data_IF_513303540616
#
_entry.id   IF_513303540616
#
_cell.length_a   1.000
_cell.length_b   1.000
_cell.length_c   1.000
_cell.angle_alpha   90.00
_cell.angle_beta   90.00
_cell.angle_gamma   90.00
#
_symmetry.space_group_name_H-M   'P 1'
#
loop_
_entity.id
_entity.type
_entity.pdbx_description
1 polymer ?
#
# COMPACT_ATOMS: atom_id res chain seq x y z
N UNK A 1 -9.80 21.15 21.27
CA UNK A 1 -9.81 19.59 20.47
C UNK A 1 -8.80 19.65 19.76
N UNK A 2 -7.82 19.19 19.77
CA UNK A 2 -6.75 18.72 18.73
C UNK A 2 -7.04 17.38 18.19
N UNK A 3 -6.64 17.58 16.48
CA UNK A 3 -7.32 16.92 15.61
C UNK A 3 -5.47 16.73 15.21
N UNK A 4 -4.96 15.30 14.79
CA UNK A 4 -3.52 15.42 13.81
C UNK A 4 -4.02 14.23 12.64
N UNK A 5 -3.20 14.25 11.68
CA UNK A 5 -3.27 13.01 10.54
C UNK A 5 -1.62 13.09 11.20
N UNK A 6 -1.76 11.09 11.12
CA UNK A 6 -0.87 10.13 11.88
C UNK A 6 -0.02 9.02 10.19
N UNK A 7 0.52 9.79 9.04
CA UNK A 7 1.58 8.95 8.03
C UNK A 7 2.16 9.49 7.63
N UNK A 8 3.09 8.84 6.82
CA UNK A 8 4.46 9.46 5.92
C UNK A 8 3.89 10.59 5.54
N UNK A 9 3.09 11.03 4.99
CA UNK A 9 2.58 11.47 3.99
C UNK A 9 3.15 11.45 2.42
N UNK A 10 3.85 10.23 2.10
CA UNK A 10 4.65 9.96 0.74
C UNK A 10 3.50 8.47 0.37
N UNK A 11 2.89 8.65 -0.78
CA UNK A 11 1.61 8.10 -1.54
C UNK A 11 2.44 7.23 -2.25
N UNK A 12 2.00 5.92 -2.22
CA UNK A 12 2.59 4.68 -3.32
C UNK A 12 1.41 4.37 -4.22
N UNK A 13 1.67 4.06 -5.11
CA UNK A 13 0.96 3.31 -6.19
C UNK A 13 0.52 2.16 -5.86
N UNK A 14 -0.54 1.28 -6.52
CA UNK A 14 -0.74 -0.21 -5.73
C UNK A 14 0.53 -0.98 -7.03
N UNK A 15 0.71 0.13 -8.24
CA UNK A 15 1.86 -1.41 -8.46
C UNK A 15 3.41 -1.04 -7.77
N UNK A 16 3.78 0.06 -7.14
CA UNK A 16 4.44 0.08 -6.08
C UNK A 16 4.78 -0.55 -5.06
N UNK A 17 2.95 -0.77 -4.89
CA UNK A 17 2.93 -1.84 -3.27
C UNK A 17 3.74 -3.35 -4.02
N UNK A 18 3.06 -3.84 -5.21
CA UNK A 18 3.31 -4.63 -5.88
C UNK A 18 4.80 -5.33 -6.06
N UNK A 19 5.52 -4.55 -6.58
CA UNK A 19 6.77 -4.29 -6.89
C UNK A 19 8.04 -4.69 -5.47
N UNK A 20 7.10 -3.80 -3.86
CA UNK A 20 7.87 -3.81 -2.72
C UNK A 20 7.85 -5.59 -2.71
N UNK A 21 6.38 -5.73 -2.42
CA UNK A 21 6.10 -6.89 -2.18
C UNK A 21 6.67 -8.42 -2.86
N UNK A 22 6.76 -8.34 -4.15
CA UNK A 22 7.62 -9.40 -5.04
C UNK A 22 9.12 -9.60 -4.42
N UNK A 23 9.52 -8.27 -4.02
CA UNK A 23 10.94 -8.13 -3.72
C UNK A 23 10.50 -8.53 -2.40
N UNK A 24 10.31 -8.11 -1.58
CA UNK A 24 9.78 -8.78 -0.09
C UNK A 24 9.71 -10.53 -0.02
N UNK A 25 8.81 -11.01 -0.58
CA UNK A 25 8.39 -12.28 -0.63
C UNK A 25 9.00 -13.38 -1.88
N UNK A 26 10.04 -12.69 -2.51
CA UNK A 26 10.36 -13.10 -3.72
C UNK A 26 9.83 -14.28 -4.83
N UNK A 27 8.72 -13.70 -4.84
CA UNK A 27 7.00 -14.46 -5.99
C UNK A 27 6.92 -13.18 -6.63
N UNK A 28 6.55 -13.83 -7.89
CA UNK A 28 5.77 -12.58 -8.44
C UNK A 28 3.82 -12.75 -7.94
N UNK A 29 3.51 -11.72 -8.39
CA UNK A 29 2.11 -11.26 -7.63
C UNK A 29 1.66 -11.11 -9.17
N UNK A 30 0.20 -12.38 -9.36
CA UNK A 30 -0.21 -11.98 -10.40
C UNK A 30 -1.50 -11.19 -10.09
N UNK A 31 -1.73 -10.74 -11.32
CA UNK A 31 -2.60 -9.45 -11.22
C UNK A 31 -3.32 -9.38 -12.69
N UNK A 32 -4.61 -8.78 -12.43
CA UNK A 32 -5.88 -8.19 -13.84
C UNK A 32 -5.63 -7.13 -13.67
N UNK A 33 -5.60 -5.90 -14.75
CA UNK A 33 -6.21 -4.55 -14.37
C UNK A 33 -7.66 -4.21 -14.80
N UNK A 34 -8.42 -4.02 -13.55
CA UNK A 34 -9.69 -3.92 -14.20
C UNK A 34 -10.78 -2.21 -13.92
N UNK A 35 -11.13 -2.13 -14.14
CA UNK A 35 -12.12 -0.82 -13.79
C UNK A 35 -12.50 -0.47 -12.74
N UNK A 36 -12.69 0.79 -12.39
CA UNK A 36 -12.41 1.11 -11.81
C UNK A 36 -13.44 1.84 -10.87
N UNK A 37 -14.09 1.68 -9.46
CA UNK A 37 -15.52 1.83 -8.42
C UNK A 37 -15.75 2.82 -8.85
N UNK A 38 -16.84 3.29 -8.93
CA UNK A 38 -17.22 4.71 -9.18
C UNK A 38 -17.25 5.06 -7.29
N UNK A 39 -16.94 4.77 -6.70
CA UNK A 39 -16.35 5.36 -4.85
C UNK A 39 -15.10 5.61 -5.03
N UNK A 40 -14.11 5.02 -5.17
CA UNK A 40 -13.01 4.37 -5.58
C UNK A 40 -12.47 6.55 -6.05
N UNK A 41 -11.40 7.18 -4.75
CA UNK A 41 -10.96 7.97 -4.39
C UNK A 41 -9.44 7.61 -5.77
N UNK A 42 -9.01 8.92 -6.69
CA UNK A 42 -7.86 8.93 -7.21
C UNK A 42 -6.93 8.72 -6.37
N UNK A 43 -5.91 9.54 -5.48
CA UNK A 43 -5.21 9.84 -4.82
C UNK A 43 -5.50 10.56 -3.36
N UNK A 44 -4.90 9.81 -1.84
CA UNK A 44 -4.96 10.52 -0.69
C UNK A 44 -3.63 10.13 0.07
N UNK A 45 -3.18 10.83 0.63
CA UNK A 45 -2.42 10.78 1.60
C UNK A 45 -2.27 11.94 2.32
N UNK A 46 -1.73 11.75 3.54
CA UNK A 46 -2.09 12.54 4.79
C UNK A 46 -0.70 13.63 4.46
N UNK A 47 -1.43 15.18 5.32
CA UNK A 47 0.11 16.14 5.52
C UNK A 47 0.14 15.51 7.35
N UNK A 48 1.38 15.23 7.50
CA UNK A 48 1.84 14.96 8.94
C UNK A 48 2.71 16.19 10.05
N UNK A 49 2.37 17.32 8.80
CA UNK A 49 3.33 18.84 9.66
C UNK A 49 3.18 18.74 11.30
N UNK A 50 1.60 19.05 11.34
CA UNK A 50 0.94 19.42 12.82
C UNK A 50 1.29 18.25 13.60
N UNK A 51 1.51 16.68 13.36
CA UNK A 51 1.62 15.84 14.58
C UNK A 51 3.30 15.97 14.36
N UNK A 52 3.80 16.17 13.35
CA UNK A 52 5.22 16.31 13.30
C UNK A 52 6.22 17.43 15.19
N UNK A 53 5.49 18.62 14.50
CA UNK A 53 5.57 19.41 14.94
C UNK A 53 5.38 19.98 17.00
N UNK A 54 3.93 19.00 16.66
CA UNK A 54 3.38 19.36 18.05
C UNK A 54 3.87 17.96 19.34
N UNK A 55 3.52 17.13 18.36
CA UNK A 55 3.73 15.56 19.00
C UNK A 55 5.46 15.00 18.99
N UNK A 56 6.19 15.66 18.00
CA UNK A 56 7.33 14.76 17.65
C UNK A 56 7.16 13.75 16.78
N UNK A 57 6.73 13.58 16.57
CA UNK A 57 6.18 12.14 15.68
C UNK A 57 6.68 12.28 14.31
N UNK A 58 7.55 11.16 14.07
CA UNK A 58 8.09 11.11 12.67
C UNK A 58 7.49 9.07 12.28
N UNK A 59 7.36 9.01 11.03
CA UNK A 59 7.57 7.71 11.03
C UNK A 59 9.12 7.63 10.32
N UNK A 60 9.52 6.28 10.85
CA UNK A 60 10.65 5.76 10.44
C UNK A 60 10.71 4.88 9.55
N UNK A 61 9.72 4.00 9.19
CA UNK A 61 9.76 2.92 8.29
C UNK A 61 9.34 3.18 6.91
N UNK A 62 9.87 2.83 5.67
CA UNK A 62 9.63 2.57 4.13
C UNK A 62 8.53 1.67 3.95
N UNK A 63 8.15 1.76 2.77
CA UNK A 63 7.64 0.78 2.07
C UNK A 63 8.18 -0.64 2.01
N UNK A 64 9.68 -0.54 1.76
CA UNK A 64 10.33 -1.79 1.86
C UNK A 64 9.97 -2.38 2.98
N UNK A 65 10.30 -1.94 4.29
CA UNK A 65 10.54 -2.75 5.44
C UNK A 65 8.73 -2.95 5.87
N UNK A 66 7.92 -2.13 5.33
CA UNK A 66 6.36 -2.34 5.79
C UNK A 66 6.13 -3.80 4.88
N UNK A 67 6.31 -3.84 3.40
CA UNK A 67 6.28 -5.01 2.92
C UNK A 67 7.01 -6.03 3.36
N UNK A 68 8.23 -5.99 3.49
CA UNK A 68 8.95 -7.56 4.24
C UNK A 68 8.41 -7.84 5.52
N UNK A 69 7.96 -6.82 6.13
CA UNK A 69 7.58 -7.31 7.79
C UNK A 69 6.30 -8.31 7.56
N UNK A 70 5.44 -7.33 6.41
CA UNK A 70 4.10 -8.13 5.84
C UNK A 70 4.16 -9.43 5.50
N UNK A 71 5.08 -9.85 4.44
CA UNK A 71 5.78 -10.96 4.57
C UNK A 71 5.95 -12.19 5.29
N UNK A 72 7.28 -11.40 6.02
CA UNK A 72 7.50 -12.30 7.23
C UNK A 72 6.05 -12.90 8.20
N UNK A 73 5.60 -11.70 8.54
CA UNK A 73 3.79 -12.61 9.35
C UNK A 73 3.53 -13.31 8.50
N UNK A 74 3.18 -13.19 7.46
CA UNK A 74 1.95 -14.08 6.27
C UNK A 74 2.97 -15.07 6.06
N UNK A 75 4.20 -15.33 6.34
CA UNK A 75 4.77 -16.21 5.95
C UNK A 75 4.89 -17.59 7.20
N UNK A 76 4.96 -16.88 8.48
CA UNK A 76 4.53 -17.29 9.78
C UNK A 76 3.25 -17.67 10.40
N UNK A 77 1.98 -17.48 9.44
CA UNK A 77 0.74 -18.00 10.00
C UNK A 77 0.58 -19.52 9.53
N UNK A 78 0.40 -20.56 9.89
CA UNK A 78 0.11 -21.91 9.72
C UNK A 78 -1.44 -22.32 8.99
N UNK A 79 -1.72 -22.20 7.74
CA UNK A 79 -2.88 -22.41 7.19
C UNK A 79 -3.56 -23.10 7.68
N UNK A 80 -4.55 -23.00 9.32
CA UNK A 80 -5.59 -24.34 9.97
C UNK A 80 -6.46 -23.24 9.69
N UNK A 81 -7.19 -22.73 8.71
CA UNK A 81 -8.01 -22.57 8.02
C UNK A 81 -7.66 -21.96 6.41
N UNK A 82 -7.90 -22.79 5.56
CA UNK A 82 -8.03 -22.51 3.82
C UNK A 82 -8.82 -21.68 4.14
N UNK A 83 -8.94 -19.90 4.03
CA UNK A 83 -10.58 -19.21 3.79
C UNK A 83 -10.83 -20.30 1.83
N UNK A 84 -12.03 -20.45 2.38
CA UNK A 84 -12.90 -20.80 0.65
C UNK A 84 -12.58 -19.50 -0.19
N UNK A 85 -11.88 -19.15 -0.28
CA UNK A 85 -11.62 -17.75 -1.62
C UNK A 85 -11.62 -18.90 -2.39
N UNK A 86 -12.54 -19.09 -3.31
CA UNK A 86 -12.49 -19.44 -4.57
C UNK A 86 -11.36 -17.73 -4.98
N UNK A 87 -10.46 -18.35 -6.35
CA UNK A 87 -9.41 -17.03 -6.75
C UNK A 87 -10.54 -16.41 -7.90
N UNK A 88 -11.77 -15.51 -6.93
CA UNK A 88 -12.21 -14.54 -7.71
C UNK A 88 -11.00 -13.45 -7.57
N UNK A 89 -10.44 -13.27 -8.88
CA UNK A 89 -9.34 -12.30 -9.28
C UNK A 89 -10.23 -10.62 -9.24
N UNK A 90 -10.05 -10.63 -8.17
CA UNK A 90 -9.95 -8.89 -7.67
C UNK A 90 -8.71 -8.72 -8.40
N UNK A 91 -8.76 -7.84 -9.65
CA UNK A 91 -8.05 -7.53 -10.56
C UNK A 91 -7.47 -5.82 -9.47
N UNK A 92 -6.38 -5.73 -10.10
CA UNK A 92 -5.96 -4.30 -9.93
C UNK A 92 -6.38 -2.88 -10.35
N UNK A 93 -6.80 -1.98 -9.66
CA UNK A 93 -7.36 -0.57 -10.27
C UNK A 93 -6.89 -0.41 -11.36
N UNK A 94 -6.95 -0.02 -13.03
CA UNK A 94 -6.17 1.07 -13.53
C UNK A 94 -5.74 2.26 -12.72
N UNK A 95 -4.91 3.11 -12.89
CA UNK A 95 -4.85 4.47 -12.83
C UNK A 95 -3.47 4.87 -13.14
N UNK A 96 -4.34 5.68 -14.56
CA UNK A 96 -3.26 6.31 -15.40
C UNK A 96 -2.81 7.54 -14.49
N UNK A 97 -2.33 7.92 -13.09
CA UNK A 97 -2.33 8.83 -12.78
C UNK A 97 -0.97 9.16 -12.12
N UNK A 98 -0.45 7.98 -11.21
CA UNK A 98 0.73 7.86 -10.49
C UNK A 98 2.05 6.74 -11.52
N UNK A 99 1.58 6.40 -12.63
CA UNK A 99 2.85 5.82 -13.40
C UNK A 99 3.22 7.01 -14.29
N UNK A 100 1.85 8.16 -14.38
CA UNK A 100 2.64 9.97 -15.26
C UNK A 100 2.89 10.50 -14.62
N UNK A 101 3.50 10.69 -13.27
CA UNK A 101 3.93 11.85 -12.32
C UNK A 101 5.29 12.44 -12.88
N UNK A 102 5.32 13.47 -14.25
CA UNK A 102 6.39 14.33 -14.02
C UNK A 102 7.49 13.86 -14.41
N UNK A 103 8.34 13.81 -15.50
CA UNK A 103 9.45 14.72 -15.45
C UNK A 103 9.62 15.87 -16.46
N UNK A 104 9.54 16.77 -15.93
CA UNK A 104 9.35 18.07 -16.33
C UNK A 104 9.63 19.06 -15.22
#
# INVERSE_FOLDING_TARGET
MSIWNLRTGIGYSVLQMIRAFEQASGRVVSYQVVERPLEDIAECWANPEQATHELEWEDKRGLQEMMTDTWRWQAAVRPSVRPSVRPSVRGIMAHNSIDHAYFE
#
